data_IF_282746186428
#
_entry.id   IF_282746186428
#
_cell.length_a   1.000
_cell.length_b   1.000
_cell.length_c   1.000
_cell.angle_alpha   90.00
_cell.angle_beta   90.00
_cell.angle_gamma   90.00
#
_symmetry.space_group_name_H-M   'P 1'
#
loop_
_entity.id
_entity.type
_entity.pdbx_description
1 polymer ?
#
# COMPACT_ATOMS: atom_id res chain seq x y z
N UNK A 1 -13.80 -8.31 -16.13
CA UNK A 1 -12.41 -9.43 -15.52
C UNK A 1 -11.98 -8.15 -15.31
N UNK A 2 -10.90 -7.91 -14.17
CA UNK A 2 -9.88 -6.87 -13.92
C UNK A 2 -8.73 -8.12 -13.32
N UNK A 3 -7.59 -7.93 -14.12
CA UNK A 3 -6.31 -8.95 -13.66
C UNK A 3 -5.55 -7.81 -12.83
N UNK A 4 -5.69 -8.48 -11.36
CA UNK A 4 -4.46 -7.59 -10.36
C UNK A 4 -2.92 -8.52 -10.27
N UNK A 5 -2.27 -7.35 -10.79
CA UNK A 5 -0.98 -8.13 -10.62
C UNK A 5 -0.45 -8.41 -9.48
N UNK A 6 0.99 -9.36 -9.35
CA UNK A 6 1.15 -9.46 -8.27
C UNK A 6 1.96 -8.22 -7.95
N UNK A 7 1.66 -8.07 -6.02
CA UNK A 7 2.14 -7.18 -5.01
C UNK A 7 2.29 -7.83 -3.60
N UNK A 8 3.12 -6.52 -2.70
CA UNK A 8 3.52 -6.68 -1.41
C UNK A 8 2.26 -5.92 -0.89
N UNK A 9 2.02 -6.56 0.30
CA UNK A 9 1.55 -5.86 1.44
C UNK A 9 2.04 -5.56 2.86
N UNK A 10 2.09 -4.94 3.49
CA UNK A 10 3.19 -4.57 4.66
C UNK A 10 2.61 -3.69 5.75
N UNK A 11 3.12 -4.18 7.02
CA UNK A 11 2.86 -3.33 8.35
C UNK A 11 3.73 -4.00 9.24
N UNK A 12 3.82 -2.80 9.78
CA UNK A 12 4.53 -2.27 11.15
C UNK A 12 3.75 -3.17 12.34
N UNK A 13 4.04 -4.47 13.25
CA UNK A 13 3.55 -4.89 13.55
C UNK A 13 4.13 -3.95 15.07
N UNK A 14 2.61 -4.14 15.98
CA UNK A 14 2.18 -3.70 17.65
C UNK A 14 0.86 -3.17 17.51
N UNK A 15 0.94 -3.53 18.98
CA UNK A 15 -0.65 -2.71 19.74
C UNK A 15 -0.22 -1.09 19.24
N UNK A 16 -1.88 -1.11 18.87
CA UNK A 16 -1.97 0.07 18.24
C UNK A 16 -3.62 0.53 18.87
N UNK A 17 -3.72 1.57 19.58
CA UNK A 17 -4.98 2.37 20.29
C UNK A 17 -6.86 2.46 19.05
N UNK A 18 -6.03 2.57 17.92
CA UNK A 18 -6.83 2.67 16.52
C UNK A 18 -7.31 1.08 16.23
N UNK A 19 -6.34 -0.01 16.55
CA UNK A 19 -6.20 -1.11 15.92
C UNK A 19 -7.12 -1.95 16.64
N UNK A 20 -8.58 -2.36 16.79
CA UNK A 20 -9.61 -3.14 17.73
C UNK A 20 -9.55 -4.87 17.85
N UNK A 21 -8.84 -5.01 16.31
CA UNK A 21 -8.61 -6.18 16.23
C UNK A 21 -7.05 -7.19 17.12
N UNK A 22 -7.84 -8.54 17.34
CA UNK A 22 -6.26 -9.14 18.05
C UNK A 22 -5.42 -9.57 16.63
N UNK A 23 -4.04 -9.92 16.68
CA UNK A 23 -3.31 -10.04 16.33
C UNK A 23 -2.84 -8.88 15.33
N UNK A 24 -1.77 -8.12 15.83
CA UNK A 24 -1.22 -6.85 15.09
C UNK A 24 -0.55 -7.19 13.96
N UNK A 25 -0.18 -8.68 13.44
CA UNK A 25 0.62 -8.58 12.55
C UNK A 25 0.12 -9.08 11.46
N UNK A 26 -1.08 -9.09 11.10
CA UNK A 26 -1.53 -9.32 9.75
C UNK A 26 -1.76 -7.88 9.22
N UNK A 27 -1.08 -7.46 7.92
CA UNK A 27 -1.36 -6.39 7.04
C UNK A 27 -2.60 -6.08 6.63
N UNK A 28 -3.35 -7.33 5.89
CA UNK A 28 -4.76 -6.97 5.29
C UNK A 28 -5.42 -6.52 6.54
N UNK A 29 -5.48 -7.26 7.74
CA UNK A 29 -6.21 -6.47 9.22
C UNK A 29 -5.81 -4.89 9.29
N UNK A 30 -4.82 -4.53 8.78
CA UNK A 30 -4.04 -3.35 9.52
C UNK A 30 -4.20 -2.65 8.99
N UNK A 31 -4.80 -2.51 6.89
CA UNK A 31 -4.71 -2.11 5.76
C UNK A 31 -6.10 -1.36 5.90
N UNK A 32 -7.03 -2.69 6.49
CA UNK A 32 -8.82 -2.81 6.20
C UNK A 32 -9.55 -1.78 7.35
N UNK A 33 -8.85 -1.84 8.59
CA UNK A 33 -8.67 -1.38 9.95
C UNK A 33 -8.52 0.86 9.72
N UNK A 34 -7.30 0.29 9.45
CA UNK A 34 -6.46 1.91 9.34
C UNK A 34 -6.95 2.81 7.80
N UNK A 35 -7.48 1.84 6.67
CA UNK A 35 -7.71 2.30 5.82
C UNK A 35 -8.47 4.61 5.41
N UNK A 36 -9.58 4.27 6.16
CA UNK A 36 -9.86 5.47 6.14
C UNK A 36 -9.59 6.84 6.69
N UNK A 37 -8.28 6.35 8.53
CA UNK A 37 -7.57 6.97 8.80
C UNK A 37 -6.47 7.63 7.80
N UNK A 38 -5.67 6.74 7.13
CA UNK A 38 -4.97 7.45 6.02
C UNK A 38 -5.70 7.63 5.03
N UNK A 39 -7.01 8.03 3.97
CA UNK A 39 -7.54 8.24 3.10
C UNK A 39 -7.83 9.65 3.59
N UNK A 40 -8.42 10.09 5.03
CA UNK A 40 -8.32 10.85 5.33
C UNK A 40 -7.22 11.90 5.65
N UNK A 41 -6.02 11.51 6.32
CA UNK A 41 -4.72 12.03 6.55
C UNK A 41 -3.77 12.87 5.23
N UNK A 42 -3.97 12.07 3.83
CA UNK A 42 -3.64 11.76 2.54
C UNK A 42 -4.58 13.05 1.79
N UNK A 43 -5.81 13.35 2.56
CA UNK A 43 -6.30 14.19 1.64
C UNK A 43 -6.24 15.35 2.36
N UNK A 44 -5.99 15.54 3.94
CA UNK A 44 -5.73 16.80 4.40
C UNK A 44 -4.37 17.42 3.99
N UNK A 45 -3.71 16.79 3.49
CA UNK A 45 -2.26 16.91 2.94
C UNK A 45 -2.10 17.60 1.92
N UNK A 46 -3.13 17.17 0.76
CA UNK A 46 -3.27 17.49 -0.17
C UNK A 46 -4.33 18.78 -0.21
N UNK A 47 -5.11 18.94 0.32
CA UNK A 47 -6.10 19.37 0.72
C UNK A 47 -7.40 19.52 -0.02
N UNK A 48 -7.76 18.37 -0.33
CA UNK A 48 -8.60 17.36 -0.53
C UNK A 48 -10.38 17.42 0.78
N UNK A 49 -10.26 18.43 1.59
CA UNK A 49 -11.13 17.98 2.79
C UNK A 49 -11.92 19.07 3.26
N UNK A 50 -12.97 19.12 2.42
CA UNK A 50 -14.39 20.40 2.80
C UNK A 50 -15.11 20.10 4.02
N UNK A 51 -15.07 20.63 4.91
CA UNK A 51 -15.82 20.40 6.14
C UNK A 51 -15.63 19.05 6.73
N UNK A 52 -16.78 18.18 6.62
CA UNK A 52 -16.72 16.45 7.17
C UNK A 52 -16.33 15.90 5.88
N UNK A 53 -16.54 16.48 4.48
CA UNK A 53 -16.06 15.79 3.38
C UNK A 53 -14.61 15.50 3.16
N UNK A 54 -14.11 14.36 3.13
CA UNK A 54 -12.96 13.73 2.37
C UNK A 54 -13.09 13.18 0.92
N UNK A 55 -12.92 13.68 0.22
CA UNK A 55 -12.57 14.02 -1.38
C UNK A 55 -11.84 13.08 -1.97
N UNK A 56 -12.34 11.48 -2.67
CA UNK A 56 -10.98 10.83 -3.56
C UNK A 56 -10.32 11.42 -4.67
N UNK A 57 -9.10 11.15 -4.46
CA UNK A 57 -7.73 11.71 -5.56
C UNK A 57 -7.86 10.91 -6.81
N UNK A 58 -8.17 9.67 -6.42
CA UNK A 58 -8.40 8.34 -7.72
C UNK A 58 -8.92 8.20 -8.54
N UNK A 59 -9.17 8.36 -9.76
CA UNK A 59 -9.07 8.13 -10.96
C UNK A 59 -8.39 6.56 -10.30
N UNK A 60 -9.12 5.19 -9.79
CA UNK A 60 -8.86 4.13 -9.05
C UNK A 60 -8.72 2.93 -10.83
N UNK A 61 -7.71 2.45 -10.81
CA UNK A 61 -7.78 2.00 -12.22
C UNK A 61 -8.46 0.59 -12.08
N UNK A 62 -8.64 0.32 -10.88
CA UNK A 62 -9.62 -1.22 -10.72
C UNK A 62 -11.14 -0.82 -9.77
N UNK A 63 -11.20 0.60 -10.16
CA UNK A 63 -12.70 0.78 -9.63
C UNK A 63 -13.62 1.07 -10.91
N UNK A 64 -14.59 0.19 -11.08
CA UNK A 64 -15.43 0.13 -11.55
C UNK A 64 -16.35 1.21 -11.67
N UNK A 65 -16.31 2.27 -11.03
CA UNK A 65 -17.69 3.60 -10.88
C UNK A 65 -17.60 4.42 -12.18
N UNK A 66 -18.97 4.45 -12.64
CA UNK A 66 -19.09 5.36 -13.63
C UNK A 66 -18.55 6.81 -13.58
N UNK A 67 -17.54 7.41 -14.87
CA UNK A 67 -17.18 8.03 -14.64
C UNK A 67 -17.42 9.65 -14.75
N UNK A 68 -18.73 9.79 -13.91
CA UNK A 68 -19.22 11.26 -13.77
C UNK A 68 -19.47 12.19 -12.79
N UNK A 69 -19.33 10.96 -11.36
CA UNK A 69 -19.59 11.63 -9.93
C UNK A 69 -18.67 11.71 -9.71
N UNK A 70 -18.21 12.52 -8.78
CA UNK A 70 -17.16 13.13 -7.52
C UNK A 70 -17.39 11.68 -6.69
N UNK A 71 -15.98 11.49 -5.67
CA UNK A 71 -16.20 10.09 -5.04
C UNK A 71 -15.52 10.64 -3.35
N UNK A 72 -16.46 10.83 -2.63
CA UNK A 72 -15.68 11.21 -1.39
C UNK A 72 -16.21 10.21 0.08
N UNK A 73 -16.08 10.76 1.08
CA UNK A 73 -16.91 9.88 2.96
C UNK A 73 -16.82 11.02 3.69
N UNK A 74 -17.93 10.79 4.52
CA UNK A 74 -18.09 11.77 5.58
C UNK A 74 -16.86 11.20 6.89
N UNK A 75 -16.20 12.08 7.13
CA UNK A 75 -15.11 12.13 8.07
C UNK A 75 -15.24 11.64 9.79
N UNK A 76 -16.79 12.70 9.84
CA UNK A 76 -17.04 11.56 11.45
C UNK A 76 -17.30 10.63 10.84
N UNK A 77 -18.36 10.40 10.26
CA UNK A 77 -19.57 8.78 10.40
C UNK A 77 -17.90 7.66 10.03
N UNK A 78 -16.90 7.62 9.00
CA UNK A 78 -16.13 7.04 8.85
C UNK A 78 -15.00 6.63 9.65
N UNK A 79 -14.47 7.60 10.51
CA UNK A 79 -13.38 7.93 11.53
C UNK A 79 -14.14 7.45 13.06
N UNK A 80 -15.47 7.50 13.33
CA UNK A 80 -16.43 7.00 14.44
C UNK A 80 -15.84 5.93 15.29
N UNK A 81 -15.71 5.18 14.85
CA UNK A 81 -15.03 3.64 15.27
C UNK A 81 -13.69 3.74 15.57
N UNK A 82 -12.90 4.37 15.39
CA UNK A 82 -11.54 4.90 15.83
C UNK A 82 -11.43 5.87 16.74
N UNK A 83 -12.59 6.84 17.17
CA UNK A 83 -12.56 7.87 18.28
C UNK A 83 -12.36 9.12 17.92
N UNK A 84 -12.80 9.09 16.17
CA UNK A 84 -12.63 10.24 15.42
C UNK A 84 -11.55 10.59 15.04
N UNK A 85 -11.32 11.87 14.49
CA UNK A 85 -10.33 12.48 13.49
C UNK A 85 -9.16 13.01 14.43
N UNK A 86 -9.79 13.74 15.51
CA UNK A 86 -9.13 14.58 16.67
C UNK A 86 -7.88 13.05 17.36
N UNK A 87 -8.82 11.76 17.45
CA UNK A 87 -7.93 10.45 18.40
C UNK A 87 -7.14 10.24 17.17
N UNK A 88 -7.79 9.87 16.11
CA UNK A 88 -6.54 9.64 14.82
C UNK A 88 -5.41 10.45 14.95
N UNK A 89 -5.40 11.33 14.60
CA UNK A 89 -4.51 12.34 14.34
C UNK A 89 -3.46 11.91 15.58
N UNK A 90 -3.87 12.49 16.74
CA UNK A 90 -3.14 12.41 17.86
C UNK A 90 -2.39 11.04 18.08
N UNK A 91 -3.50 9.86 18.24
CA UNK A 91 -2.50 8.60 18.42
C UNK A 91 -1.25 8.27 17.63
N UNK A 92 -1.73 9.15 16.27
CA UNK A 92 -0.79 8.55 15.21
C UNK A 92 0.65 9.51 15.60
N UNK A 93 0.34 11.04 16.22
CA UNK A 93 1.48 12.33 15.89
C UNK A 93 2.71 11.24 16.87
N UNK A 94 2.36 10.72 17.94
CA UNK A 94 3.55 9.99 18.77
C UNK A 94 3.80 8.59 18.47
N UNK A 95 3.31 8.21 17.11
CA UNK A 95 3.53 6.77 17.30
C UNK A 95 4.95 6.25 16.62
N UNK A 96 5.33 5.63 17.09
CA UNK A 96 6.58 5.03 16.99
C UNK A 96 6.58 4.06 15.06
N UNK A 97 5.43 3.58 15.42
CA UNK A 97 5.67 2.73 14.02
C UNK A 97 5.05 3.82 12.92
N UNK A 98 5.30 4.50 12.91
CA UNK A 98 5.18 6.13 11.65
C UNK A 98 5.87 6.04 11.02
N UNK A 99 5.73 5.47 9.64
CA UNK A 99 6.70 5.88 9.03
C UNK A 99 6.43 7.06 8.46
N UNK A 100 7.73 8.37 7.96
CA UNK A 100 8.14 9.33 7.47
C UNK A 100 8.78 9.00 6.03
N UNK A 101 8.09 8.67 5.09
CA UNK A 101 8.39 9.00 3.78
C UNK A 101 9.75 10.49 3.50
N UNK A 102 10.72 9.90 3.08
CA UNK A 102 11.88 11.25 3.31
C UNK A 102 11.35 12.21 2.32
N UNK A 103 10.99 13.53 3.12
CA UNK A 103 10.32 15.11 2.71
C UNK A 103 8.92 14.91 2.37
N UNK A 104 8.42 14.00 3.42
CA UNK A 104 6.71 13.65 3.33
C UNK A 104 5.90 14.72 4.74
N UNK A 105 5.22 15.13 4.62
CA UNK A 105 4.78 15.60 5.67
C UNK A 105 3.62 14.55 6.62
N UNK A 106 3.50 14.67 7.56
CA UNK A 106 3.23 13.56 8.25
C UNK A 106 1.68 13.33 8.32
N UNK A 107 1.89 11.98 7.61
CA UNK A 107 0.31 11.29 7.25
C UNK A 107 0.29 10.18 8.47
N UNK A 108 -1.20 10.24 9.03
CA UNK A 108 -1.70 9.14 10.00
C UNK A 108 -2.02 8.40 9.42
N UNK A 109 -1.59 6.55 10.32
CA UNK A 109 -1.93 5.63 10.18
C UNK A 109 -0.82 5.10 8.99
N UNK A 110 0.58 5.78 9.27
CA UNK A 110 1.67 5.49 7.99
C UNK A 110 2.20 4.11 8.78
N UNK A 111 1.56 2.95 9.37
CA UNK A 111 2.76 2.08 9.62
C UNK A 111 1.80 0.93 8.69
N UNK A 112 1.67 0.97 7.68
CA UNK A 112 1.11 -0.03 6.39
C UNK A 112 1.08 0.60 5.32
N UNK A 113 1.24 -0.18 3.90
CA UNK A 113 1.49 0.21 2.70
C UNK A 113 1.45 -1.30 2.10
N UNK A 114 1.51 -0.63 0.43
CA UNK A 114 1.50 -1.58 -0.41
C UNK A 114 2.60 -1.56 -1.46
N UNK A 115 3.05 -2.67 -2.11
CA UNK A 115 3.95 -2.37 -3.35
C UNK A 115 2.90 -3.14 -4.49
N UNK A 116 2.73 -2.31 -5.27
CA UNK A 116 1.88 -2.90 -6.44
C UNK A 116 2.88 -2.74 -7.52
N UNK A 117 3.38 -4.26 -8.07
CA UNK A 117 4.34 -4.59 -9.02
C UNK A 117 3.33 -4.47 -10.50
N UNK A 118 3.96 -3.95 -11.62
CA UNK A 118 3.28 -3.74 -13.27
C UNK A 118 2.92 -5.12 -13.36
N UNK A 119 2.28 -5.36 -14.38
CA UNK A 119 1.67 -6.52 -14.97
C UNK A 119 2.92 -7.23 -15.82
N UNK A 120 4.20 -6.71 -16.51
CA UNK A 120 5.25 -7.32 -16.43
C UNK A 120 6.35 -6.91 -15.09
N UNK A 121 6.48 -8.01 -14.15
CA UNK A 121 7.16 -7.61 -12.77
C UNK A 121 8.93 -8.21 -13.16
N UNK A 122 9.15 -8.75 -14.67
CA UNK A 122 10.76 -8.79 -14.86
C UNK A 122 11.25 -7.71 -14.28
N UNK A 123 11.67 -6.71 -14.53
CA UNK A 123 12.44 -5.71 -14.24
C UNK A 123 12.37 -5.05 -12.81
N UNK A 124 11.65 -5.21 -11.72
CA UNK A 124 11.59 -5.43 -10.71
C UNK A 124 12.44 -6.63 -9.75
N UNK A 125 11.93 -7.95 -10.23
CA UNK A 125 12.31 -9.19 -9.95
C UNK A 125 14.22 -9.03 -9.96
N UNK A 126 14.72 -8.20 -11.56
CA UNK A 126 16.22 -8.66 -11.84
C UNK A 126 16.48 -7.08 -11.19
N UNK A 127 16.16 -6.26 -10.63
CA UNK A 127 16.55 -5.32 -9.80
C UNK A 127 16.34 -5.87 -8.15
N UNK A 128 15.90 -6.52 -7.57
CA UNK A 128 15.52 -7.41 -6.57
C UNK A 128 16.82 -8.22 -6.46
N UNK A 129 16.99 -9.32 -7.67
CA UNK A 129 18.26 -9.88 -7.86
C UNK A 129 19.58 -9.42 -7.80
N UNK A 130 19.56 -8.32 -8.66
CA UNK A 130 21.39 -7.57 -8.51
C UNK A 130 21.51 -7.12 -6.64
N UNK A 131 20.33 -6.60 -5.97
CA UNK A 131 20.71 -5.78 -4.72
C UNK A 131 20.62 -7.17 -3.88
N UNK A 132 19.80 -7.97 -4.40
CA UNK A 132 20.15 -9.39 -3.20
C UNK A 132 21.03 -9.88 -3.52
N UNK A 133 21.70 -10.47 -4.54
CA UNK A 133 23.12 -10.82 -5.04
C UNK A 133 24.58 -9.77 -4.52
N UNK A 134 24.29 -8.47 -4.35
CA UNK A 134 25.26 -8.02 -3.63
C UNK A 134 25.18 -8.03 -2.17
N UNK A 135 24.02 -8.01 -1.49
CA UNK A 135 23.97 -7.94 0.19
C UNK A 135 24.61 -9.14 0.44
N UNK A 136 24.67 -10.57 -0.58
CA UNK A 136 24.84 -11.62 0.24
C UNK A 136 26.57 -11.59 -0.83
N UNK A 137 26.88 -11.17 -1.08
CA UNK A 137 28.31 -11.10 -1.34
C UNK A 137 28.83 -10.26 0.32
N UNK A 138 28.37 -9.36 0.57
CA UNK A 138 28.75 -8.33 2.23
C UNK A 138 28.78 -9.79 3.04
N UNK A 139 27.68 -10.67 3.09
CA UNK A 139 27.41 -11.77 4.04
C UNK A 139 27.05 -12.95 3.52
N UNK A 140 27.95 -14.26 3.20
CA UNK A 140 27.94 -15.07 2.46
C UNK A 140 27.08 -16.16 3.26
N UNK A 141 27.55 -16.01 4.58
CA UNK A 141 26.48 -17.15 5.49
C UNK A 141 25.40 -16.92 5.70
N UNK A 142 25.00 -15.28 5.66
CA UNK A 142 23.29 -14.97 5.52
C UNK A 142 22.43 -16.15 5.04
N UNK A 143 21.48 -16.75 5.81
CA UNK A 143 20.37 -17.45 5.23
C UNK A 143 19.54 -16.98 4.53
N UNK A 144 19.33 -15.68 4.58
CA UNK A 144 18.77 -14.31 3.87
C UNK A 144 19.42 -13.84 2.35
N UNK A 145 18.66 -13.97 1.32
CA UNK A 145 17.11 -14.11 0.95
C UNK A 145 17.22 -16.13 0.81
N UNK A 146 16.12 -16.49 0.86
CA UNK A 146 16.12 -17.70 0.36
C UNK A 146 16.49 -18.40 -0.98
N UNK A 147 17.00 -19.44 -1.04
CA UNK A 147 17.15 -19.42 -2.75
C UNK A 147 16.07 -19.95 -2.94
N UNK A 148 15.84 -19.24 -4.35
CA UNK A 148 15.15 -19.15 -5.46
C UNK A 148 15.31 -18.24 -6.11
N UNK A 149 14.68 -18.88 -7.54
CA UNK A 149 14.39 -17.98 -8.83
C UNK A 149 13.62 -17.68 -9.45
N UNK A 150 13.03 -16.64 -9.56
CA UNK A 150 13.71 -15.44 -9.01
C UNK A 150 14.08 -15.42 -7.53
N UNK A 151 14.70 -14.70 -7.40
CA UNK A 151 15.13 -14.00 -5.46
C UNK A 151 14.00 -13.52 -5.22
N UNK A 152 13.33 -12.79 -5.56
CA UNK A 152 12.04 -11.81 -5.40
C UNK A 152 11.29 -13.28 -4.84
N UNK A 153 10.89 -13.85 -4.74
CA UNK A 153 10.08 -14.62 -4.13
C UNK A 153 10.97 -15.14 -2.47
N UNK A 154 11.98 -15.45 -2.66
CA UNK A 154 12.79 -15.98 -1.43
C UNK A 154 13.63 -14.73 -0.42
N UNK A 155 13.23 -13.27 -1.41
CA UNK A 155 13.69 -12.01 -0.16
C UNK A 155 11.91 -12.23 0.76
N UNK A 156 10.92 -11.95 0.05
CA UNK A 156 9.59 -11.89 0.65
C UNK A 156 9.08 -13.65 1.82
N UNK A 157 9.58 -14.15 1.32
CA UNK A 157 9.20 -15.82 1.74
C UNK A 157 8.98 -15.69 3.21
N UNK A 158 10.48 -15.12 4.06
CA UNK A 158 10.47 -15.20 5.79
C UNK A 158 8.85 -14.52 6.24
N UNK A 159 8.40 -13.15 5.82
CA UNK A 159 7.31 -12.65 6.05
C UNK A 159 7.23 -11.60 7.29
N UNK A 160 8.17 -11.93 7.92
CA UNK A 160 8.29 -11.17 9.48
C UNK A 160 9.77 -10.77 9.00
N UNK A 161 10.24 -9.54 9.01
CA UNK A 161 11.62 -8.65 9.45
C UNK A 161 12.04 -8.43 10.95
N UNK A 162 13.16 -8.67 11.23
CA UNK A 162 13.54 -7.67 12.51
C UNK A 162 14.97 -7.97 12.48
N UNK A 163 15.53 -7.28 13.53
CA UNK A 163 16.65 -7.10 13.22
C UNK A 163 17.81 -6.74 12.43
N UNK A 164 18.77 -7.53 12.35
CA UNK A 164 19.67 -6.94 10.91
C UNK A 164 19.00 -7.69 9.71
N UNK A 165 17.81 -8.35 9.80
CA UNK A 165 17.38 -8.20 8.00
C UNK A 165 16.74 -6.95 7.75
N UNK A 166 16.18 -5.94 8.98
CA UNK A 166 15.62 -4.82 8.41
C UNK A 166 16.49 -3.80 7.94
N UNK A 167 18.02 -3.21 8.26
CA UNK A 167 19.26 -2.52 7.32
C UNK A 167 19.43 -3.18 6.59
N UNK A 168 19.50 -4.43 5.91
CA UNK A 168 19.62 -4.59 4.83
C UNK A 168 18.43 -4.88 3.90
N UNK A 169 17.58 -4.81 4.48
CA UNK A 169 16.51 -4.43 3.60
C UNK A 169 16.05 -3.11 2.96
N UNK A 170 16.42 -2.10 4.02
CA UNK A 170 16.40 -1.20 3.76
C UNK A 170 17.29 -0.37 2.47
N UNK A 171 18.85 -0.80 2.68
CA UNK A 171 19.64 -0.87 1.63
C UNK A 171 18.94 -1.20 0.30
N UNK A 172 18.61 -2.61 0.36
CA UNK A 172 18.53 -3.11 -0.74
C UNK A 172 16.89 -2.14 -1.39
N UNK A 173 16.57 -1.70 -1.00
CA UNK A 173 15.22 -0.37 -1.72
C UNK A 173 15.54 0.71 -1.80
N UNK A 174 16.37 1.27 -0.82
CA UNK A 174 16.89 2.35 -1.49
C UNK A 174 18.13 2.75 -2.07
N UNK A 175 18.89 2.01 -2.22
CA UNK A 175 19.64 2.27 -3.71
C UNK A 175 19.67 1.96 -4.78
N UNK A 176 18.23 1.45 -4.64
CA UNK A 176 17.88 1.04 -6.45
C UNK A 176 16.96 1.81 -7.04
N UNK A 177 16.92 1.77 -8.23
CA UNK A 177 15.80 2.37 -9.15
C UNK A 177 14.96 1.27 -9.90
N UNK A 178 13.52 1.99 -9.55
CA UNK A 178 12.62 1.09 -10.10
C UNK A 178 11.58 1.53 -11.39
N UNK A 179 11.06 1.13 -12.09
CA UNK A 179 11.26 1.52 -13.59
C UNK A 179 9.87 2.37 -13.86
N UNK A 180 8.95 2.70 -12.34
CA UNK A 180 7.91 3.53 -12.71
C UNK A 180 8.40 4.18 -11.14
N UNK A 181 7.75 5.50 -11.30
CA UNK A 181 7.04 6.64 -10.34
C UNK A 181 6.11 5.67 -9.10
N UNK A 182 5.55 5.43 -9.81
CA UNK A 182 4.61 4.63 -8.38
C UNK A 182 5.40 3.40 -7.80
N UNK A 183 6.26 2.53 -8.53
CA UNK A 183 6.77 1.37 -8.04
C UNK A 183 8.25 2.53 -7.18
N UNK A 184 8.53 2.91 -7.59
CA UNK A 184 9.73 3.46 -6.91
C UNK A 184 9.17 4.22 -5.70
N UNK A 185 8.06 5.02 -5.49
CA UNK A 185 7.40 5.65 -4.01
C UNK A 185 6.81 4.45 -3.05
N UNK A 186 5.97 3.38 -3.68
CA UNK A 186 5.99 2.06 -2.94
C UNK A 186 7.54 1.08 -2.23
N UNK A 187 8.80 1.33 -2.84
CA UNK A 187 9.63 0.93 -2.24
C UNK A 187 10.24 1.59 -1.39
N UNK A 188 10.52 3.02 -1.94
CA UNK A 188 10.98 4.24 -1.12
C UNK A 188 9.86 4.46 0.38
N UNK A 189 8.68 3.87 0.47
CA UNK A 189 7.71 4.04 1.55
C UNK A 189 8.38 2.29 2.19
N UNK A 190 8.18 1.41 1.77
CA UNK A 190 8.59 -0.15 2.93
C UNK A 190 10.29 0.14 3.31
N UNK A 191 11.39 1.03 2.25
CA UNK A 191 11.84 1.58 3.05
C UNK A 191 12.31 1.90 4.44
N UNK A 192 11.81 3.32 4.12
CA UNK A 192 11.32 3.73 5.51
C UNK A 192 10.57 3.69 6.53
N UNK A 193 9.79 2.26 6.12
CA UNK A 193 9.37 1.39 7.06
C UNK A 193 9.99 0.46 7.62
N UNK A 194 11.19 0.01 6.78
CA UNK A 194 12.40 -0.93 7.55
C UNK A 194 13.07 -0.30 8.45
N UNK A 195 13.40 1.02 7.68
CA UNK A 195 14.04 1.70 9.03
C UNK A 195 13.53 2.28 10.40
N UNK A 196 12.27 2.24 10.56
CA UNK A 196 11.39 2.80 11.67
C UNK A 196 11.34 1.43 12.69
N UNK A 197 11.32 0.65 11.74
CA UNK A 197 10.88 -1.04 12.36
C UNK A 197 12.41 -1.20 12.80
N UNK A 198 13.44 -0.97 12.67
CA UNK A 198 14.96 -1.33 12.94
C UNK A 198 15.21 -0.14 14.22
N UNK A 199 15.04 0.87 14.37
CA UNK A 199 15.02 1.98 14.91
C UNK A 199 13.70 1.47 16.33
N UNK A 200 13.16 1.60 15.85
CA UNK A 200 11.97 0.86 16.90
C UNK A 200 11.85 -0.24 17.64
N UNK A 201 12.74 -1.37 16.95
CA UNK A 201 12.63 -2.64 17.45
C UNK A 201 11.14 -3.09 17.29
N UNK A 202 11.00 -2.80 16.48
CA UNK A 202 9.71 -3.60 16.29
C UNK A 202 9.43 -4.41 14.62
N UNK A 203 8.49 -5.34 14.87
CA UNK A 203 8.83 -6.18 13.74
C UNK A 203 7.83 -5.56 12.46
N UNK A 204 8.36 -5.95 11.07
CA UNK A 204 7.84 -5.42 9.98
C UNK A 204 7.14 -6.75 9.12
N UNK A 205 5.92 -7.02 9.53
CA UNK A 205 5.43 -7.98 8.54
C UNK A 205 4.79 -7.06 6.82
N UNK A 206 5.47 -8.42 6.03
CA UNK A 206 5.21 -8.31 4.38
C UNK A 206 4.75 -9.89 4.40
N UNK A 207 3.57 -9.36 3.57
CA UNK A 207 3.11 -10.57 2.47
C UNK A 207 3.01 -10.25 1.42
N UNK A 208 3.62 -11.16 0.62
CA UNK A 208 3.07 -11.59 -0.77
C UNK A 208 2.31 -12.14 -1.18
N UNK A 209 1.52 -11.22 -2.30
CA UNK A 209 -0.09 -11.73 -2.50
C UNK A 209 0.25 -12.31 -4.24
N UNK A 210 0.16 -13.01 -4.96
CA UNK A 210 0.25 -13.65 -6.10
C UNK A 210 -0.58 -12.77 -6.86
N UNK A 211 -0.74 -12.49 -8.44
CA UNK A 211 -1.29 -12.68 -9.37
C UNK A 211 -2.68 -13.01 -9.31
N UNK A 212 -3.87 -12.07 -9.63
CA UNK A 212 -5.10 -12.66 -10.09
C UNK A 212 -6.23 -12.07 -10.44
N UNK A 213 -7.03 -11.94 -10.15
CA UNK A 213 -8.30 -11.10 -10.77
C UNK A 213 -9.82 -10.69 -10.05
N UNK A 214 -10.14 -9.87 -10.42
CA UNK A 214 -11.48 -9.24 -9.78
C UNK A 214 -12.44 -9.39 -10.72
N UNK A 215 -13.74 -9.85 -10.08
CA UNK A 215 -14.77 -10.09 -10.70
C UNK A 215 -15.95 -9.81 -9.70
N UNK A 216 -17.07 -9.24 -10.25
CA UNK A 216 -18.37 -9.13 -9.62
C UNK A 216 -18.16 -8.91 -7.72
N UNK A 217 -17.31 -8.21 -7.49
CA UNK A 217 -15.93 -8.03 -5.95
C UNK A 217 -15.61 -8.97 -5.45
N UNK A 218 -14.97 -10.29 -5.96
CA UNK A 218 -14.87 -11.26 -5.68
C UNK A 218 -13.22 -10.79 -6.23
N UNK A 219 -12.16 -10.86 -5.57
CA UNK A 219 -11.06 -10.97 -5.82
C UNK A 219 -10.62 -12.39 -5.41
N UNK A 220 -9.72 -13.16 -6.84
CA UNK A 220 -9.67 -14.79 -6.92
C UNK A 220 -8.42 -14.35 -7.25
N UNK A 221 -7.36 -15.22 -6.58
CA UNK A 221 -5.94 -15.50 -6.46
C UNK A 221 -5.87 -16.42 -7.50
N UNK A 222 -4.37 -16.48 -8.57
CA UNK A 222 -4.17 -18.01 -9.14
C UNK A 222 -3.59 -18.55 -8.22
N UNK A 223 -3.66 -19.99 -9.03
CA UNK A 223 -3.09 -21.07 -7.91
C UNK A 223 -1.26 -20.51 -7.53
N UNK A 224 -0.91 -20.89 -6.45
CA UNK A 224 0.12 -20.66 -6.10
C UNK A 224 0.98 -21.26 -5.42
N UNK A 225 2.17 -21.44 -5.04
CA UNK A 225 3.21 -22.47 -4.47
C UNK A 225 2.87 -21.82 -2.88
N UNK A 226 1.91 -22.59 -1.90
CA UNK A 226 2.16 -22.37 -0.51
C UNK A 226 3.13 -21.76 0.24
N UNK A 227 4.29 -22.03 0.06
CA UNK A 227 5.57 -21.37 0.57
C UNK A 227 6.29 -20.42 -0.12
N UNK A 228 6.61 -19.99 -1.49
CA UNK A 228 6.91 -19.05 -1.81
C UNK A 228 5.91 -17.93 -2.66
N UNK A 229 4.79 -18.06 -3.03
CA UNK A 229 3.83 -17.63 -3.03
C UNK A 229 3.88 -17.23 -4.88
N UNK A 230 5.11 -18.08 -5.09
CA UNK A 230 4.87 -18.09 -6.92
C UNK A 230 3.88 -18.79 -7.63
N UNK A 231 3.23 -18.03 -8.90
CA UNK A 231 2.27 -18.73 -9.55
C UNK A 231 2.90 -19.90 -10.03
N UNK A 232 1.75 -20.80 -10.11
CA UNK A 232 1.99 -22.29 -10.38
C UNK A 232 1.50 -22.41 -12.19
N UNK A 233 2.62 -22.96 -12.91
CA UNK A 233 2.74 -22.79 -14.00
C UNK A 233 3.13 -24.38 -15.07
N UNK A 234 3.38 -24.98 -14.43
CA UNK A 234 3.90 -25.97 -14.75
C UNK A 234 3.64 -27.56 -14.24
N UNK A 235 4.09 -27.56 -12.79
CA UNK A 235 3.82 -28.81 -12.22
C UNK A 235 2.78 -29.06 -10.69
N UNK A 236 2.02 -29.76 -10.59
CA UNK A 236 1.23 -29.32 -9.66
C UNK A 236 1.88 -29.82 -8.11
N UNK A 237 2.88 -30.76 -7.70
CA UNK A 237 3.73 -31.35 -6.95
C UNK A 237 4.53 -30.77 -7.03
N UNK A 238 5.59 -30.58 -7.65
CA UNK A 238 6.64 -29.35 -7.26
C UNK A 238 6.96 -27.75 -7.73
N UNK A 239 6.58 -27.22 -7.00
CA UNK A 239 7.29 -25.57 -7.23
C UNK A 239 8.67 -25.25 -8.16
N UNK A 240 8.42 -24.93 -9.39
CA UNK A 240 9.72 -24.56 -10.06
C UNK A 240 10.28 -23.24 -9.57
N UNK A 241 10.20 -22.35 -8.79
CA UNK A 241 10.83 -21.28 -8.21
C UNK A 241 11.34 -21.57 -6.44
N UNK A 242 10.79 -22.77 -5.56
CA UNK A 242 11.61 -22.96 -4.54
C UNK A 242 11.72 -24.23 -4.09
N UNK A 243 11.20 -24.65 -5.20
CA UNK A 243 11.86 -26.53 -4.96
C UNK A 243 11.06 -26.88 -4.50
N UNK A 244 9.60 -26.54 -3.06
CA UNK A 244 8.85 -27.16 -2.63
C UNK A 244 7.95 -28.09 -2.98
N UNK A 245 7.87 -29.39 -2.93
CA UNK A 245 7.25 -30.43 -2.96
C UNK A 245 5.89 -31.11 -1.95
N UNK A 246 4.95 -31.24 -2.91
CA UNK A 246 3.73 -31.12 -2.17
C UNK A 246 2.47 -30.00 -3.04
N UNK A 247 1.30 -30.26 -2.37
CA UNK A 247 -0.09 -29.47 -2.89
C UNK A 247 0.06 -27.91 -3.56
N UNK A 248 -0.11 -27.63 -4.55
CA UNK A 248 -0.35 -26.19 -4.67
C UNK A 248 -1.32 -25.72 -3.81
N UNK A 249 -1.07 -24.42 -3.35
CA UNK A 249 -2.39 -23.98 -3.06
C UNK A 249 -3.53 -23.48 -4.38
N UNK A 250 -5.10 -24.15 -4.51
CA UNK A 250 -5.27 -23.75 -5.22
C UNK A 250 -6.02 -22.31 -5.77
N UNK A 251 -7.00 -22.22 -6.20
CA UNK A 251 -7.93 -20.93 -6.48
C UNK A 251 -8.68 -20.58 -5.22
N UNK A 252 -8.11 -19.69 -4.57
CA UNK A 252 -8.80 -18.67 -3.47
C UNK A 252 -9.73 -17.43 -3.83
N UNK A 253 -10.77 -17.53 -3.37
CA UNK A 253 -11.26 -16.08 -3.62
C UNK A 253 -12.01 -15.76 -2.64
N UNK A 254 -11.59 -14.25 -2.12
CA UNK A 254 -12.27 -13.46 -1.46
C UNK A 254 -12.71 -12.21 -1.55
N UNK A 255 -13.23 -11.38 -0.93
CA UNK A 255 -14.02 -10.34 -1.04
C UNK A 255 -12.76 -9.16 -1.28
N UNK A 256 -13.05 -8.69 -2.86
CA UNK A 256 -12.14 -7.74 -3.11
C UNK A 256 -12.21 -6.83 -1.89
N UNK A 257 -11.01 -6.15 -2.30
CA UNK A 257 -11.17 -4.67 -1.31
C UNK A 257 -12.21 -3.39 -1.53
N UNK A 258 -12.55 -3.21 -2.82
CA UNK A 258 -13.76 -2.38 -2.79
C UNK A 258 -13.42 -0.94 -2.61
N UNK A 259 -14.09 -0.02 -2.81
CA UNK A 259 -13.94 1.44 -3.02
C UNK A 259 -13.83 2.05 -1.65
N UNK A 260 -14.16 1.27 -0.70
CA UNK A 260 -14.16 2.23 0.60
C UNK A 260 -13.08 2.48 0.74
N UNK A 261 -12.89 4.10 1.93
CA UNK A 261 -13.89 4.17 2.16
C UNK A 261 -15.30 4.76 1.44
N UNK A 262 -14.39 5.23 -0.17
CA UNK A 262 -15.18 5.98 -1.17
C UNK A 262 -16.64 5.51 -1.19
N UNK A 263 -17.40 6.51 -1.41
CA UNK A 263 -18.85 6.65 -2.11
C UNK A 263 -19.20 7.65 -3.14
N UNK A 264 -20.18 7.48 -3.94
CA UNK A 264 -20.60 8.79 -5.25
C UNK A 264 -21.05 9.89 -3.93
N UNK A 265 -20.52 11.13 -4.59
CA UNK A 265 -20.89 12.46 -3.82
C UNK A 265 -22.26 12.57 -3.16
N UNK A 266 -23.09 11.97 -4.05
CA UNK A 266 -25.03 11.70 -3.73
C UNK A 266 -25.34 10.70 -2.96
N UNK A 267 -24.63 10.06 -2.58
CA UNK A 267 -24.85 8.90 -1.47
C UNK A 267 -24.48 9.49 -0.09
N UNK A 268 -23.61 10.39 0.32
CA UNK A 268 -22.69 10.68 1.51
C UNK A 268 -22.95 12.36 1.77
N UNK A 269 -23.53 13.11 1.00
CA UNK A 269 -23.35 14.61 1.06
C UNK A 269 -24.83 15.33 0.69
N UNK A 270 -24.95 16.17 1.59
CA UNK A 270 -26.42 16.89 1.94
C UNK A 270 -26.31 17.45 0.89
N UNK A 271 -27.81 18.06 -0.26
CA UNK A 271 -28.25 18.69 -0.89
C UNK A 271 -27.07 20.07 -0.82
N UNK A 272 -27.05 20.63 -0.18
CA UNK A 272 -26.54 21.97 -0.12
C UNK A 272 -24.84 21.95 0.18
N UNK A 273 -24.23 20.69 0.54
CA UNK A 273 -22.88 20.34 0.43
C UNK A 273 -22.44 20.05 -1.56
N UNK A 274 -23.38 19.46 -2.02
CA UNK A 274 -23.06 19.12 -3.29
C UNK A 274 -23.46 20.20 -3.93
N UNK A 275 -24.09 21.39 -3.58
CA UNK A 275 -24.16 22.71 -4.02
C UNK A 275 -22.85 23.32 -4.49
N UNK A 276 -22.35 23.47 -2.86
CA UNK A 276 -21.17 24.13 -2.79
C UNK A 276 -20.07 23.64 -3.52
N UNK A 277 -20.26 22.08 -3.65
CA UNK A 277 -18.91 21.59 -4.41
C UNK A 277 -18.91 21.97 -5.86
N UNK A 278 -20.28 21.93 -6.54
CA UNK A 278 -20.43 21.79 -7.93
C UNK A 278 -20.12 23.70 -8.33
N UNK A 279 -20.36 24.78 -6.77
CA UNK A 279 -19.65 25.78 -7.37
C UNK A 279 -18.06 26.08 -7.39
N UNK A 280 -17.73 25.02 -6.44
CA UNK A 280 -16.28 25.69 -6.40
C UNK A 280 -15.36 24.72 -7.65
N UNK A 281 -16.22 23.57 -8.44
CA UNK A 281 -15.35 22.98 -9.33
C UNK A 281 -15.92 24.00 -10.92
N UNK A 282 -17.17 24.58 -11.04
CA UNK A 282 -17.28 25.56 -11.38
C UNK A 282 -16.06 26.60 -11.77
N UNK A 283 -15.80 27.20 -10.42
CA UNK A 283 -14.94 28.52 -10.19
C UNK A 283 -13.19 27.87 -10.62
N UNK A 284 -13.08 26.57 -10.59
CA UNK A 284 -12.33 25.94 -10.87
C UNK A 284 -11.56 26.21 -12.47
N UNK A 285 -12.78 25.76 -13.25
CA UNK A 285 -12.96 25.62 -14.62
C UNK A 285 -13.17 26.73 -15.55
N UNK A 286 -13.82 27.85 -14.56
CA UNK A 286 -13.62 29.22 -15.32
C UNK A 286 -12.03 29.93 -15.64
N UNK A 287 -11.40 29.65 -14.49
CA UNK A 287 -9.54 30.03 -14.36
C UNK A 287 -8.23 28.99 -14.60
N UNK A 288 -9.24 28.67 -16.10
CA UNK A 288 -7.32 28.20 -16.39
C UNK A 288 -6.14 28.45 -16.70
N UNK A 289 -6.28 29.89 -16.38
CA UNK A 289 -4.71 30.73 -16.78
C UNK A 289 -4.71 32.04 -15.81
N UNK A 290 -5.05 31.92 -14.55
CA UNK A 290 -4.38 32.49 -13.24
C UNK A 290 -3.17 32.99 -12.82
N UNK A 291 -2.25 33.40 -14.02
CA UNK A 291 -0.88 34.45 -13.16
C UNK A 291 0.25 33.33 -12.90
N UNK A 292 0.71 33.07 -13.98
CA UNK A 292 2.35 32.78 -13.61
C UNK A 292 3.31 33.77 -14.65
N UNK A 293 2.64 34.85 -15.32
CA UNK A 293 3.62 35.44 -15.82
C UNK A 293 3.59 37.00 -15.05
N UNK A 294 4.00 37.95 -13.98
CA UNK A 294 4.58 39.15 -13.62
C UNK A 294 5.18 38.43 -11.60
N UNK A 295 6.38 38.39 -12.34
CA UNK A 295 7.42 39.14 -11.61
C UNK A 295 8.94 38.61 -12.05
N UNK A 296 9.12 39.24 -12.79
CA UNK A 296 10.46 39.50 -13.59
C UNK A 296 11.06 40.80 -14.13
N UNK A 297 10.75 41.67 -13.21
CA UNK A 297 11.30 42.82 -13.52
C UNK A 297 11.45 43.92 -11.94
N UNK A 298 12.21 44.25 -11.40
CA UNK A 298 13.39 44.82 -11.25
C UNK A 298 14.97 44.12 -10.55
#
# INVERSE_FOLDING_TARGET
>A
MTRTPEFLLWSISRKCPLRTYRNWDDPQRTERHLRAARAFAEAMVEGRVLGDLCFDNAVDPWSVAQEDEPRAFRIEASLAHLGGSIQVLSTCDECPARTLAAGSKKIAASCYGWWILPDDPSPIHQTIERAATAAKALDPNDAWPMPTSPCWYGVWQQGVFTGDHLPALTAMLEQQRFPSETAQASATHLAAAARVAFLERLPLVVTLYPPGHVENRLWTLDPHCPRCQAPSRHDPERCGVCGYIGPITPTTTFKARGSRPWRPLSQVALPEERAKVRELLAALEEDPEGNSDEESKE
#
